data_IF_872035447477
#
_entry.id   IF_872035447477
#
_cell.length_a   1.000
_cell.length_b   1.000
_cell.length_c   1.000
_cell.angle_alpha   90.00
_cell.angle_beta   90.00
_cell.angle_gamma   90.00
#
_symmetry.space_group_name_H-M   'P 1'
#
loop_
_entity.id
_entity.type
_entity.pdbx_description
1 polymer ?
#
# COMPACT_ATOMS: atom_id res chain seq x y z
N UNK A 1 13.98 -3.23 -24.15
CA UNK A 1 11.98 -3.25 -24.16
C UNK A 1 12.01 -2.80 -25.34
N UNK A 2 11.86 -3.34 -26.17
CA UNK A 2 11.61 -2.85 -27.63
C UNK A 2 10.15 -4.65 -28.30
N UNK A 3 10.56 -5.29 -27.08
CA UNK A 3 9.96 -6.77 -27.37
C UNK A 3 8.34 -6.50 -27.58
N UNK A 4 7.42 -5.67 -27.15
CA UNK A 4 6.28 -6.04 -26.72
C UNK A 4 5.16 -4.59 -27.63
N UNK A 5 5.96 -3.49 -28.60
CA UNK A 5 5.67 -2.95 -29.03
C UNK A 5 5.05 -1.94 -27.94
N UNK A 6 4.88 -1.81 -26.69
CA UNK A 6 4.61 -0.71 -25.61
C UNK A 6 5.66 0.38 -25.54
N UNK A 7 5.26 1.61 -25.90
CA UNK A 7 5.91 2.84 -25.17
C UNK A 7 5.40 3.28 -24.30
N UNK A 8 6.92 3.34 -22.98
CA UNK A 8 6.37 3.48 -21.75
C UNK A 8 6.34 4.93 -21.60
N UNK A 9 5.97 5.73 -22.46
CA UNK A 9 5.76 7.25 -22.12
C UNK A 9 4.78 7.34 -22.16
N UNK A 10 3.94 6.38 -23.13
CA UNK A 10 1.93 6.57 -23.25
C UNK A 10 1.63 5.68 -21.86
N UNK A 11 1.33 6.35 -20.93
CA UNK A 11 1.17 5.86 -19.52
C UNK A 11 -0.61 6.44 -18.93
N UNK A 12 -1.53 6.00 -18.98
CA UNK A 12 -2.92 6.60 -19.27
C UNK A 12 -3.78 6.04 -17.87
N UNK A 13 -3.18 5.38 -17.11
CA UNK A 13 -3.35 4.42 -15.66
C UNK A 13 -4.30 5.31 -14.99
N UNK A 14 -4.36 6.61 -14.86
CA UNK A 14 -4.93 7.20 -13.72
C UNK A 14 -5.90 7.82 -14.75
N UNK A 15 -6.50 7.54 -15.90
CA UNK A 15 -7.98 7.99 -16.97
C UNK A 15 -8.51 6.81 -16.96
N UNK A 16 -9.67 6.32 -16.02
CA UNK A 16 -10.16 5.26 -16.60
C UNK A 16 -11.33 5.95 -17.52
N UNK A 17 -11.58 4.91 -18.72
CA UNK A 17 -12.77 5.31 -19.59
C UNK A 17 -13.92 4.25 -18.93
N UNK A 18 -15.34 5.10 -18.71
CA UNK A 18 -16.08 4.50 -18.27
C UNK A 18 -17.04 3.92 -18.88
N UNK A 19 -17.05 2.51 -19.68
CA UNK A 19 -17.50 2.00 -20.08
C UNK A 19 -19.24 2.04 -20.35
N UNK A 20 -20.09 2.22 -18.94
CA UNK A 20 -21.33 1.92 -19.21
C UNK A 20 -21.82 2.68 -17.68
N UNK A 21 -22.92 3.17 -17.38
CA UNK A 21 -23.58 3.96 -16.84
C UNK A 21 -24.31 3.46 -15.77
N UNK A 22 -23.67 3.33 -14.36
CA UNK A 22 -24.83 2.56 -13.27
C UNK A 22 -25.65 3.57 -13.30
N UNK A 23 -27.10 2.80 -13.59
CA UNK A 23 -28.40 3.79 -12.33
C UNK A 23 -28.35 3.47 -11.47
N UNK A 24 -28.36 4.36 -10.30
CA UNK A 24 -28.68 4.31 -9.04
C UNK A 24 -29.87 3.99 -8.05
N UNK A 25 -30.73 3.90 -9.42
CA UNK A 25 -32.38 3.62 -9.35
C UNK A 25 -32.33 2.47 -10.08
N UNK A 26 -31.01 1.39 -10.14
CA UNK A 26 -31.67 0.13 -10.31
C UNK A 26 -30.99 -0.71 -8.74
N UNK A 27 -31.98 -1.14 -8.49
CA UNK A 27 -32.49 -1.92 -7.20
C UNK A 27 -33.40 -3.47 -7.50
N UNK A 28 -33.20 -3.47 -8.53
CA UNK A 28 -32.88 -5.37 -9.42
C UNK A 28 -33.30 -5.14 -10.62
N UNK A 29 -32.78 -4.31 -11.86
CA UNK A 29 -33.33 -4.34 -12.86
C UNK A 29 -34.62 -3.27 -12.35
N UNK A 30 -34.32 -2.39 -11.40
CA UNK A 30 -35.54 -1.21 -11.24
C UNK A 30 -36.77 -1.53 -10.29
N UNK A 31 -37.63 -0.75 -9.96
CA UNK A 31 -38.19 0.64 -10.15
C UNK A 31 -38.63 1.62 -8.80
N UNK A 32 -38.16 2.60 -8.42
CA UNK A 32 -38.96 4.40 -8.06
C UNK A 32 -37.97 4.87 -7.33
N UNK A 33 -37.44 6.03 -8.03
CA UNK A 33 -37.16 7.03 -8.08
C UNK A 33 -36.61 7.51 -6.82
N UNK A 34 -35.51 8.09 -7.41
CA UNK A 34 -35.00 9.41 -6.73
C UNK A 34 -33.39 9.64 -7.49
N UNK A 35 -33.47 10.59 -8.14
CA UNK A 35 -32.38 11.78 -8.41
C UNK A 35 -31.09 12.07 -8.47
N UNK A 36 -29.96 10.91 -7.96
CA UNK A 36 -28.78 11.09 -7.64
C UNK A 36 -27.95 10.21 -8.31
N UNK A 37 -27.45 10.20 -10.12
CA UNK A 37 -26.65 9.99 -10.80
C UNK A 37 -24.99 9.84 -10.22
N UNK A 38 -24.38 8.76 -9.80
CA UNK A 38 -22.89 8.68 -9.51
C UNK A 38 -22.80 7.63 -9.98
N UNK A 39 -21.94 7.38 -11.15
CA UNK A 39 -20.76 6.26 -12.11
C UNK A 39 -19.96 6.26 -11.01
N UNK A 40 -20.06 4.53 -10.61
CA UNK A 40 -18.47 4.28 -9.42
C UNK A 40 -17.68 4.20 -10.87
N UNK A 41 -16.51 5.00 -10.74
CA UNK A 41 -15.19 5.12 -11.74
C UNK A 41 -14.09 4.77 -10.83
N UNK A 42 -13.06 4.20 -11.02
CA UNK A 42 -12.02 4.13 -10.57
C UNK A 42 -11.37 4.62 -10.30
N UNK A 43 -11.10 5.23 -9.18
CA UNK A 43 -10.63 6.50 -8.45
C UNK A 43 -9.13 5.96 -8.02
N UNK A 44 -7.94 7.29 -8.44
CA UNK A 44 -6.66 6.76 -8.06
C UNK A 44 -6.59 6.45 -6.38
N UNK A 45 -5.21 5.83 -6.25
CA UNK A 45 -5.04 5.99 -4.74
C UNK A 45 -4.44 6.63 -4.35
N UNK A 46 -4.83 7.33 -2.96
CA UNK A 46 -3.78 8.14 -2.51
C UNK A 46 -2.76 8.02 -2.15
N UNK A 47 -1.76 9.46 -2.68
CA UNK A 47 -0.50 9.18 -2.39
C UNK A 47 -0.05 8.93 -1.48
N UNK A 48 -0.89 8.77 -0.08
CA UNK A 48 -0.36 8.66 1.62
C UNK A 48 -0.35 6.91 1.89
N UNK A 49 -1.89 6.44 0.68
CA UNK A 49 -1.61 5.02 0.92
C UNK A 49 -0.89 4.18 -0.05
N UNK A 50 -0.39 5.13 -1.16
CA UNK A 50 0.89 4.28 -1.48
C UNK A 50 1.94 3.66 -1.07
N UNK A 51 1.92 2.35 -0.71
CA UNK A 51 3.30 1.77 0.08
C UNK A 51 3.60 0.86 -1.07
N UNK A 52 5.12 0.52 -1.71
CA UNK A 52 5.99 -0.15 -2.08
C UNK A 52 5.97 -1.76 -1.04
N UNK A 53 5.24 -2.35 -1.84
CA UNK A 53 5.37 -3.97 -0.88
C UNK A 53 6.70 -4.24 -1.25
N UNK A 54 7.17 -4.03 0.21
CA UNK A 54 8.45 -4.90 0.53
C UNK A 54 8.18 -6.41 0.69
N UNK A 55 8.54 -7.16 0.24
CA UNK A 55 8.43 -8.62 0.42
C UNK A 55 9.50 -8.99 1.74
N UNK A 56 9.09 -9.42 2.29
CA UNK A 56 10.58 -10.01 3.41
C UNK A 56 11.16 -11.06 2.65
N UNK A 57 12.47 -10.71 2.84
CA UNK A 57 13.82 -11.86 2.14
C UNK A 57 13.37 -13.36 3.10
N UNK A 58 12.43 -14.21 2.68
CA UNK A 58 12.06 -15.21 3.66
C UNK A 58 13.56 -16.10 3.82
N UNK A 59 14.29 -15.85 2.35
CA UNK A 59 15.80 -16.80 3.07
C UNK A 59 16.78 -15.56 2.71
N UNK A 60 17.55 -15.48 3.66
CA UNK A 60 18.57 -14.46 3.76
C UNK A 60 19.60 -14.63 2.28
N UNK A 61 19.36 -14.62 1.15
CA UNK A 61 20.05 -14.14 0.19
C UNK A 61 20.73 -12.96 -0.29
N UNK A 62 21.64 -12.66 -0.39
CA UNK A 62 22.37 -11.06 -0.23
C UNK A 62 22.53 -10.91 -2.05
N UNK A 63 21.29 -10.03 -2.02
CA UNK A 63 21.24 -9.94 -3.90
C UNK A 63 19.40 -9.78 -4.22
N UNK A 64 18.54 -8.69 -2.96
CA UNK A 64 17.79 -8.20 -3.83
C UNK A 64 17.93 -7.28 -4.66
N UNK A 65 17.59 -8.26 -5.84
CA UNK A 65 17.85 -7.18 -7.68
C UNK A 65 16.50 -5.98 -7.26
N UNK A 66 16.89 -5.41 -7.65
CA UNK A 66 15.40 -4.19 -7.48
C UNK A 66 14.49 -5.08 -8.38
N UNK A 67 13.37 -5.14 -7.18
CA UNK A 67 11.81 -5.91 -7.69
C UNK A 67 11.63 -4.82 -8.41
N UNK A 68 11.82 -3.96 -9.40
CA UNK A 68 11.14 -2.85 -9.85
C UNK A 68 11.84 -2.98 -11.41
N UNK A 69 11.22 -3.81 -11.82
CA UNK A 69 11.09 -4.29 -13.46
C UNK A 69 10.00 -3.65 -14.30
N UNK A 70 9.36 -2.46 -12.90
CA UNK A 70 8.15 -1.79 -13.88
C UNK A 70 8.59 -0.99 -14.88
N UNK A 71 8.30 -1.20 -16.50
CA UNK A 71 8.75 -0.22 -17.23
C UNK A 71 7.95 1.02 -17.31
N UNK A 72 7.10 1.19 -16.23
CA UNK A 72 6.41 2.95 -16.10
C UNK A 72 6.96 3.26 -15.07
N UNK A 73 7.48 4.54 -15.09
CA UNK A 73 8.39 5.40 -14.01
C UNK A 73 7.08 6.15 -13.01
N UNK A 74 7.02 5.95 -12.05
CA UNK A 74 6.20 6.46 -10.73
C UNK A 74 5.98 7.86 -11.22
N UNK A 75 4.73 8.16 -11.21
CA UNK A 75 4.43 10.41 -10.45
C UNK A 75 5.50 10.36 -10.01
N UNK A 76 5.87 11.65 -10.07
CA UNK A 76 6.57 12.63 -9.02
C UNK A 76 5.84 12.90 -7.79
N UNK A 77 4.21 12.66 -7.99
CA UNK A 77 3.62 13.04 -6.53
C UNK A 77 3.95 11.67 -5.79
N UNK A 78 3.48 10.30 -6.24
CA UNK A 78 3.81 9.27 -5.49
C UNK A 78 5.64 8.91 -4.78
N UNK A 79 6.23 9.23 -5.79
CA UNK A 79 7.59 9.32 -5.61
C UNK A 79 7.76 10.27 -4.17
N UNK A 80 7.47 11.63 -4.28
CA UNK A 80 7.91 12.65 -3.19
C UNK A 80 7.20 12.21 -2.06
N UNK A 81 5.66 11.16 -2.39
CA UNK A 81 5.28 10.82 -0.60
C UNK A 81 6.06 9.90 -0.48
N UNK A 82 6.30 8.90 -0.93
CA UNK A 82 7.34 7.84 -1.09
C UNK A 82 8.46 8.02 -0.10
N UNK A 83 8.93 8.83 -1.04
CA UNK A 83 10.72 9.30 -0.16
C UNK A 83 10.23 10.28 1.12
N UNK A 84 9.25 11.08 1.22
CA UNK A 84 8.67 11.78 2.18
C UNK A 84 8.59 10.68 4.01
N UNK A 85 7.74 9.45 3.47
CA UNK A 85 7.27 8.79 4.31
C UNK A 85 8.61 7.62 4.75
N UNK A 86 9.68 7.56 3.49
CA UNK A 86 10.76 6.69 3.53
C UNK A 86 12.06 7.46 4.67
N UNK A 87 12.41 8.99 4.31
CA UNK A 87 12.82 9.60 5.22
C UNK A 87 12.44 9.56 6.67
N UNK A 88 11.16 10.02 6.43
CA UNK A 88 10.48 10.24 8.30
C UNK A 88 10.93 8.58 9.18
N UNK A 89 10.91 7.69 8.45
CA UNK A 89 10.46 6.47 8.54
C UNK A 89 12.61 6.29 9.43
N UNK A 90 13.08 6.40 8.57
CA UNK A 90 14.96 6.24 8.87
C UNK A 90 15.26 7.35 9.90
N UNK A 91 14.65 8.22 10.10
CA UNK A 91 14.96 9.76 10.66
C UNK A 91 14.30 8.86 12.24
N UNK A 92 13.15 8.01 13.00
CA UNK A 92 12.00 7.43 13.60
C UNK A 92 13.44 6.20 14.09
N UNK A 93 13.91 5.31 12.72
CA UNK A 93 14.28 4.51 13.48
C UNK A 93 16.08 4.98 13.80
N UNK A 94 16.98 6.05 13.11
CA UNK A 94 18.01 6.72 13.67
C UNK A 94 17.66 6.85 15.26
N UNK A 95 16.43 7.77 15.61
CA UNK A 95 16.20 8.36 17.43
C UNK A 95 15.92 7.19 17.83
N UNK A 96 15.51 6.07 17.34
CA UNK A 96 15.46 4.91 18.04
C UNK A 96 16.70 4.42 18.44
N UNK A 97 17.65 4.35 17.24
CA UNK A 97 18.60 3.51 17.43
C UNK A 97 20.01 4.62 18.65
N UNK A 98 20.16 5.70 18.39
CA UNK A 98 20.68 7.02 19.15
C UNK A 98 19.88 6.76 20.83
N UNK A 99 18.76 6.95 20.80
CA UNK A 99 18.25 6.37 22.17
C UNK A 99 19.16 5.51 23.21
N UNK A 100 19.74 5.19 23.77
CA UNK A 100 20.79 5.05 24.78
C UNK A 100 19.51 4.27 25.99
N UNK A 101 18.88 3.31 25.55
CA UNK A 101 17.53 2.87 25.82
C UNK A 101 18.59 1.49 27.36
N UNK A 102 18.03 1.29 28.62
CA UNK A 102 18.34 0.62 29.02
C UNK A 102 17.28 -0.82 28.73
N UNK A 103 17.83 -2.02 29.06
CA UNK A 103 17.01 -3.38 28.56
C UNK A 103 15.59 -3.39 28.92
N UNK A 104 15.65 -2.62 30.15
CA UNK A 104 14.06 -2.60 30.69
C UNK A 104 13.45 -1.54 29.59
N UNK A 105 13.76 -0.58 29.10
CA UNK A 105 12.55 0.46 28.82
C UNK A 105 12.86 0.11 26.81
N UNK A 106 13.72 -0.93 26.83
CA UNK A 106 13.76 -1.54 25.51
C UNK A 106 12.50 -2.37 25.56
N UNK A 107 12.72 -3.91 26.42
CA UNK A 107 11.34 -4.79 26.92
C UNK A 107 10.16 -3.72 26.48
N UNK A 108 9.80 -3.05 27.49
CA UNK A 108 8.30 -2.09 27.34
C UNK A 108 8.72 -1.54 25.73
N UNK A 109 9.49 -1.10 25.04
CA UNK A 109 9.02 -0.31 23.82
C UNK A 109 8.92 -1.63 22.83
N UNK A 110 9.36 -2.98 23.23
CA UNK A 110 9.11 -3.88 22.12
C UNK A 110 7.62 -4.53 22.53
N UNK A 111 7.36 -4.57 23.90
CA UNK A 111 5.91 -4.86 24.28
C UNK A 111 4.65 -3.66 23.71
N UNK A 112 5.22 -2.71 23.74
CA UNK A 112 4.28 -1.48 23.29
C UNK A 112 4.08 -2.16 21.51
N UNK A 113 4.92 -1.90 20.93
CA UNK A 113 5.21 -1.92 19.48
C UNK A 113 4.17 -3.05 19.30
N UNK A 114 4.17 -4.30 19.82
CA UNK A 114 3.99 -5.47 19.33
C UNK A 114 2.44 -5.15 19.92
N UNK A 115 1.64 -4.67 21.24
CA UNK A 115 0.47 -4.53 21.47
C UNK A 115 -0.19 -3.81 20.56
N UNK A 116 0.32 -2.43 20.06
CA UNK A 116 0.22 -1.55 18.86
C UNK A 116 0.01 -2.66 17.73
N UNK A 117 0.70 -3.19 16.84
CA UNK A 117 0.79 -4.18 15.81
C UNK A 117 -0.25 -5.33 15.97
N UNK A 118 -0.34 -5.91 17.27
CA UNK A 118 -1.67 -6.58 17.53
C UNK A 118 -3.13 -5.76 17.16
N UNK A 119 -3.35 -4.93 17.51
CA UNK A 119 -4.66 -3.96 17.69
C UNK A 119 -4.88 -3.74 16.07
N UNK A 120 -3.37 -3.04 15.38
CA UNK A 120 -3.97 -2.70 14.00
C UNK A 120 -3.97 -3.96 13.42
N UNK A 121 -3.71 -5.68 13.94
CA UNK A 121 -4.16 -6.63 13.26
C UNK A 121 -5.50 -6.80 13.04
N UNK A 122 -5.92 -6.39 14.37
CA UNK A 122 -7.44 -7.07 14.64
C UNK A 122 -8.06 -6.01 13.77
N UNK A 123 -8.01 -4.31 13.92
CA UNK A 123 -8.61 -3.28 13.33
C UNK A 123 -8.39 -3.29 11.74
N UNK A 124 -7.59 -3.76 11.02
CA UNK A 124 -7.39 -3.95 9.84
C UNK A 124 -7.98 -5.10 9.14
N UNK A 125 -8.37 -6.65 10.22
CA UNK A 125 -8.89 -7.47 9.55
C UNK A 125 -7.94 -8.12 8.83
N UNK A 126 -6.25 -8.26 8.71
CA UNK A 126 -5.70 -8.89 8.77
C UNK A 126 -4.82 -10.08 9.76
N UNK A 127 -5.68 -10.28 10.72
CA UNK A 127 -5.49 -11.20 12.11
C UNK A 127 -5.30 -12.60 11.27
N UNK A 128 -6.05 -12.43 10.49
CA UNK A 128 -5.88 -14.22 9.47
C UNK A 128 -4.37 -14.72 8.68
N UNK A 129 -3.81 -13.64 8.84
CA UNK A 129 -2.37 -14.05 7.96
C UNK A 129 -1.57 -14.67 8.55
N UNK A 130 -2.07 -14.20 9.92
CA UNK A 130 -0.98 -14.93 10.95
C UNK A 130 -1.06 -16.46 10.93
N UNK A 131 -2.34 -17.20 10.73
CA UNK A 131 -2.23 -18.63 10.84
C UNK A 131 -2.03 -18.92 9.64
N UNK A 132 -1.77 -18.42 8.45
CA UNK A 132 -0.34 -19.02 7.46
C UNK A 132 1.04 -19.02 7.62
N UNK A 133 1.13 -18.41 8.61
CA UNK A 133 2.50 -18.29 9.26
C UNK A 133 2.66 -19.51 10.13
N UNK A 134 1.84 -19.82 10.39
CA UNK A 134 2.10 -20.75 11.87
C UNK A 134 1.73 -22.54 11.17
N UNK A 135 1.60 -22.65 9.83
CA UNK A 135 1.04 -23.90 9.17
C UNK A 135 2.86 -24.41 8.99
N UNK A 136 4.06 -23.64 9.24
CA UNK A 136 4.85 -24.56 8.55
C UNK A 136 5.56 -25.26 9.95
#
# INVERSE_FOLDING_TARGET
>A
MMQVGVDPSVNKWDQPFVLGVVDPHDSLSHPAGVADVKAESATCLDPDLFTSFLIPSWFGDEGQEPINCNPFPLPEIYEAFQSKKRSALEDIQKMIRELQLDENRKRELAAALHAQFKDWLYASGNIRQLYCLQGD
#
